data_IF_236520558370
#
_entry.id   IF_236520558370
#
_cell.length_a   1.000
_cell.length_b   1.000
_cell.length_c   1.000
_cell.angle_alpha   90.00
_cell.angle_beta   90.00
_cell.angle_gamma   90.00
#
_symmetry.space_group_name_H-M   'P 1'
#
loop_
_entity.id
_entity.type
_entity.pdbx_description
1 polymer ?
#
# COMPACT_ATOMS: atom_id res chain seq x y z
N UNK A 1 16.74 -2.17 -13.62
CA UNK A 1 15.33 -1.76 -14.57
C UNK A 1 14.62 -2.15 -13.60
N UNK A 2 13.85 -1.13 -13.14
CA UNK A 2 12.99 -0.80 -11.90
C UNK A 2 11.80 -1.89 -12.58
N UNK A 3 11.24 -3.01 -12.46
CA UNK A 3 10.37 -3.68 -12.87
C UNK A 3 8.87 -2.88 -11.96
N UNK A 4 8.02 -1.93 -12.95
CA UNK A 4 6.77 -1.64 -12.08
C UNK A 4 5.72 -2.46 -12.24
N UNK A 5 4.98 -3.13 -11.10
CA UNK A 5 3.55 -3.90 -11.11
C UNK A 5 2.27 -3.11 -11.59
N UNK A 6 1.64 -3.42 -12.63
CA UNK A 6 0.56 -2.67 -13.08
C UNK A 6 -0.79 -3.27 -11.67
N UNK A 7 -1.32 -1.75 -11.55
CA UNK A 7 -2.43 -1.98 -10.13
C UNK A 7 -3.52 -2.90 -9.98
N UNK A 8 -4.44 -2.32 -11.21
CA UNK A 8 -5.61 -3.00 -11.52
C UNK A 8 -5.72 -3.47 -12.98
N UNK A 9 -6.56 -4.37 -13.36
CA UNK A 9 -6.53 -4.98 -14.51
C UNK A 9 -7.93 -5.25 -14.46
N UNK A 10 -8.54 -5.04 -15.90
CA UNK A 10 -9.87 -5.68 -15.83
C UNK A 10 -9.23 -6.99 -16.94
N UNK A 11 -9.55 -8.29 -16.36
CA UNK A 11 -9.35 -9.30 -17.24
C UNK A 11 -10.72 -10.46 -17.08
N UNK A 12 -10.84 -10.40 -18.09
CA UNK A 12 -11.78 -11.91 -18.37
C UNK A 12 -11.49 -13.01 -19.10
N UNK A 13 -9.94 -13.14 -18.70
CA UNK A 13 -9.09 -14.55 -19.10
C UNK A 13 -7.83 -14.54 -18.33
N UNK A 14 -7.28 -15.23 -18.46
CA UNK A 14 -6.12 -15.78 -17.34
C UNK A 14 -5.05 -14.92 -16.89
N UNK A 15 -4.65 -14.89 -16.07
CA UNK A 15 -3.69 -14.02 -15.05
C UNK A 15 -2.78 -13.15 -16.04
N UNK A 16 -2.11 -13.52 -17.03
CA UNK A 16 -1.22 -13.21 -17.52
C UNK A 16 -1.64 -13.33 -19.14
N UNK A 17 -2.84 -12.58 -19.57
CA UNK A 17 -3.40 -12.43 -20.65
C UNK A 17 -3.22 -10.54 -20.27
N UNK A 18 -3.35 -9.87 -21.99
CA UNK A 18 -3.62 -8.93 -22.12
C UNK A 18 -4.73 -7.93 -21.35
N UNK A 19 -4.87 -7.07 -20.42
CA UNK A 19 -5.86 -6.52 -19.62
C UNK A 19 -6.78 -5.61 -20.77
N UNK A 20 -7.76 -5.77 -20.43
CA UNK A 20 -8.67 -5.08 -21.23
C UNK A 20 -8.50 -3.50 -20.90
N UNK A 21 -8.44 -3.02 -19.92
CA UNK A 21 -7.85 -1.58 -19.57
C UNK A 21 -6.75 -1.55 -18.55
N UNK A 22 -5.55 -0.85 -18.69
CA UNK A 22 -5.14 -0.68 -17.31
C UNK A 22 -5.06 0.45 -17.03
N UNK A 23 -5.28 0.61 -15.47
CA UNK A 23 -6.23 2.22 -14.94
C UNK A 23 -5.13 2.75 -14.44
N UNK A 24 -4.14 1.89 -13.69
CA UNK A 24 -2.95 2.46 -12.96
C UNK A 24 -1.44 1.59 -12.64
N UNK A 25 -1.04 1.77 -12.08
CA UNK A 25 1.06 1.63 -11.75
C UNK A 25 1.36 1.83 -10.39
N UNK A 26 1.91 0.53 -9.67
CA UNK A 26 2.35 0.69 -8.46
C UNK A 26 3.53 -0.18 -8.95
N UNK A 27 4.75 1.03 -7.59
CA UNK A 27 6.37 0.32 -7.85
C UNK A 27 5.87 -0.22 -6.12
N UNK A 28 6.41 -1.67 -6.62
CA UNK A 28 6.44 -2.47 -4.82
C UNK A 28 7.50 -1.61 -3.86
N UNK A 29 8.47 -1.37 -4.90
CA UNK A 29 9.62 -0.99 -4.30
C UNK A 29 9.75 0.25 -3.51
N UNK A 30 10.08 0.45 -2.17
CA UNK A 30 10.08 1.69 -1.50
C UNK A 30 11.03 2.71 -2.03
N UNK A 31 11.02 4.14 -2.38
CA UNK A 31 12.03 4.98 -2.52
C UNK A 31 11.99 6.12 -1.46
N UNK A 32 12.77 6.43 -1.26
CA UNK A 32 13.20 7.79 -0.44
C UNK A 32 12.98 8.70 -1.26
N UNK A 33 12.73 9.86 -0.25
CA UNK A 33 12.12 11.16 -1.52
C UNK A 33 13.59 11.77 -1.46
N UNK A 34 14.00 12.74 -2.43
CA UNK A 34 15.33 13.53 -2.48
C UNK A 34 15.44 14.58 -1.70
N UNK A 35 13.98 15.10 -1.31
CA UNK A 35 14.22 16.50 -1.05
C UNK A 35 13.48 15.87 1.00
N UNK A 36 13.24 14.79 1.20
CA UNK A 36 12.69 14.43 2.70
C UNK A 36 14.06 13.96 3.25
N UNK A 37 14.29 14.69 4.29
CA UNK A 37 15.69 14.26 4.96
C UNK A 37 15.00 13.32 6.30
N UNK A 38 13.89 13.47 6.21
CA UNK A 38 13.31 12.44 7.48
C UNK A 38 13.57 10.65 7.34
N UNK A 39 14.39 10.40 5.84
CA UNK A 39 14.11 9.28 5.48
C UNK A 39 12.55 8.16 6.18
N UNK A 40 11.97 9.09 5.71
CA UNK A 40 10.81 7.98 4.99
C UNK A 40 10.66 7.70 4.18
N UNK A 41 9.94 6.23 3.83
CA UNK A 41 10.26 5.97 2.65
C UNK A 41 8.50 5.91 2.04
N UNK A 42 8.66 6.32 0.72
CA UNK A 42 7.01 6.46 -0.08
C UNK A 42 7.08 5.42 -1.23
N UNK A 43 5.68 5.01 -1.45
CA UNK A 43 5.65 3.99 -2.69
C UNK A 43 5.09 4.77 -3.77
N UNK A 44 5.31 4.89 -4.70
CA UNK A 44 4.66 5.45 -5.98
C UNK A 44 3.14 4.66 -6.08
N UNK A 45 2.20 5.27 -6.29
CA UNK A 45 1.08 4.69 -7.20
C UNK A 45 0.48 6.02 -8.38
N UNK A 46 0.30 5.38 -9.19
CA UNK A 46 -0.26 6.20 -10.16
C UNK A 46 -1.67 5.51 -10.39
N UNK A 47 -2.97 6.19 -10.10
CA UNK A 47 -4.29 5.36 -9.98
C UNK A 47 -4.78 6.45 -10.68
N UNK A 48 -5.80 6.62 -11.87
CA UNK A 48 -7.13 6.55 -12.25
C UNK A 48 -8.50 6.55 -11.39
N UNK A 49 -8.68 7.31 -10.45
CA UNK A 49 -9.80 7.14 -9.66
C UNK A 49 -11.15 7.31 -10.13
N UNK A 50 -11.26 8.16 -11.11
CA UNK A 50 -12.45 7.81 -11.85
C UNK A 50 -13.07 6.52 -12.59
N UNK A 51 -12.10 6.23 -13.57
CA UNK A 51 -12.20 5.20 -14.04
C UNK A 51 -12.70 3.55 -12.96
N UNK A 52 -11.08 4.13 -11.98
CA UNK A 52 -11.78 3.07 -10.78
C UNK A 52 -13.17 3.10 -10.49
N UNK A 53 -13.56 4.14 -9.46
CA UNK A 53 -15.25 4.51 -9.41
C UNK A 53 -16.02 3.90 -10.12
N UNK A 54 -15.60 4.09 -11.41
CA UNK A 54 -17.11 3.59 -12.83
C UNK A 54 -16.90 1.93 -12.89
N UNK A 55 -15.98 1.17 -12.83
CA UNK A 55 -15.90 0.02 -12.55
C UNK A 55 -16.15 -1.02 -11.16
N UNK A 56 -16.15 0.10 -10.76
CA UNK A 56 -16.46 -0.56 -9.16
C UNK A 56 -18.09 -0.41 -9.43
N UNK A 57 -18.59 0.63 -9.50
CA UNK A 57 -20.10 0.85 -9.95
C UNK A 57 -20.80 0.22 -10.63
N UNK A 58 -20.07 -0.53 -11.89
CA UNK A 58 -20.01 -1.56 -12.67
C UNK A 58 -20.20 -3.19 -12.03
N UNK A 59 -19.80 -3.33 -10.72
CA UNK A 59 -19.87 -4.41 -10.31
C UNK A 59 -18.41 -5.31 -10.31
N UNK A 60 -17.39 -4.50 -10.62
CA UNK A 60 -15.86 -5.01 -10.90
C UNK A 60 -15.32 -5.57 -9.31
N UNK A 61 -14.62 -6.85 -9.20
CA UNK A 61 -14.54 -7.41 -7.98
C UNK A 61 -12.89 -6.78 -7.85
N UNK A 62 -12.32 -5.46 -7.65
CA UNK A 62 -11.40 -5.65 -7.06
C UNK A 62 -10.28 -6.51 -5.94
N UNK A 63 -9.30 -6.64 -6.32
CA UNK A 63 -8.15 -7.27 -5.60
C UNK A 63 -7.91 -7.12 -4.13
N UNK A 64 -7.36 -7.64 -3.18
CA UNK A 64 -7.18 -7.14 -1.91
C UNK A 64 -6.33 -5.72 -1.95
N UNK A 65 -4.86 -5.54 -2.70
CA UNK A 65 -3.76 -4.34 -3.00
C UNK A 65 -4.54 -3.39 -3.48
N UNK A 66 -5.33 -3.62 -4.43
CA UNK A 66 -6.34 -2.46 -4.93
C UNK A 66 -7.45 -2.34 -3.89
N UNK A 67 -8.24 -2.95 -3.69
CA UNK A 67 -8.69 -2.59 -2.15
C UNK A 67 -7.87 -1.50 -1.31
N UNK A 68 -7.35 -2.23 -0.97
CA UNK A 68 -6.57 -1.17 0.22
C UNK A 68 -6.06 0.40 -0.40
N UNK A 69 -5.68 0.35 -1.78
CA UNK A 69 -5.46 1.45 -2.45
C UNK A 69 -6.61 2.61 -2.29
N UNK A 70 -8.00 2.00 -3.05
CA UNK A 70 -9.18 2.11 -3.27
C UNK A 70 -9.67 2.95 -1.91
N UNK A 71 -9.47 1.94 -1.04
CA UNK A 71 -10.10 2.92 0.24
C UNK A 71 -9.08 4.05 1.16
N UNK A 72 -7.82 3.24 0.99
CA UNK A 72 -6.67 4.92 1.46
C UNK A 72 -7.24 6.33 0.83
N UNK A 73 -7.74 5.94 -0.44
CA UNK A 73 -8.17 7.42 -1.49
C UNK A 73 -9.39 7.75 -1.27
N UNK A 74 -10.50 6.64 -0.25
CA UNK A 74 -11.82 6.67 0.09
C UNK A 74 -13.13 6.64 -0.78
N UNK A 75 -12.78 5.61 -1.82
CA UNK A 75 -13.34 5.06 -2.69
C UNK A 75 -14.27 4.14 -2.34
N UNK A 76 -13.88 3.19 -1.17
CA UNK A 76 -14.43 1.89 -0.85
C UNK A 76 -14.26 2.29 0.95
N UNK A 77 -15.07 1.11 1.20
CA UNK A 77 -14.83 1.36 3.56
C UNK A 77 -13.38 0.03 2.62
N UNK A 78 -12.37 0.20 4.00
CA UNK A 78 -11.52 -1.03 4.15
C UNK A 78 -11.94 -2.31 4.94
N UNK A 79 -12.07 -3.12 3.75
CA UNK A 79 -12.15 -4.58 4.14
C UNK A 79 -11.17 -5.13 5.23
N UNK A 80 -10.07 -4.53 5.67
CA UNK A 80 -9.44 -4.51 7.16
C UNK A 80 -9.07 -3.44 7.61
N UNK A 81 -8.95 -3.10 8.92
CA UNK A 81 -8.42 -2.09 9.73
C UNK A 81 -7.36 -2.79 10.08
N UNK A 82 -6.24 -2.01 10.19
CA UNK A 82 -5.43 -2.61 10.86
C UNK A 82 -5.73 -2.42 12.42
N UNK A 83 -5.24 -3.79 13.14
CA UNK A 83 -5.55 -3.56 14.74
C UNK A 83 -4.02 -2.61 14.80
N UNK A 84 -4.33 -1.53 15.52
CA UNK A 84 -3.18 -0.61 16.25
C UNK A 84 -2.21 -1.41 16.84
N UNK A 85 -1.10 -1.44 16.03
CA UNK A 85 0.02 -2.12 16.82
C UNK A 85 0.00 -1.99 18.41
N UNK A 86 -0.08 -2.55 19.26
CA UNK A 86 0.48 -2.18 20.34
C UNK A 86 1.72 -2.01 20.83
N UNK A 87 1.86 -0.70 21.75
CA UNK A 87 3.01 -0.02 21.85
C UNK A 87 3.70 -1.24 22.13
N UNK A 88 5.39 -0.74 22.04
CA UNK A 88 6.44 -1.73 22.43
C UNK A 88 6.67 -1.25 23.92
N UNK A 89 7.22 -2.75 25.03
CA UNK A 89 7.14 -2.91 25.87
C UNK A 89 7.67 -1.74 26.46
N UNK A 90 7.95 -1.44 27.67
CA UNK A 90 8.37 -0.07 28.29
C UNK A 90 9.75 -1.18 28.46
N UNK A 91 11.41 -0.44 27.50
CA UNK A 91 12.01 -0.72 27.85
C UNK A 91 12.78 -0.90 29.10
N UNK A 92 13.04 -1.94 29.48
CA UNK A 92 13.83 -2.46 30.84
C UNK A 92 14.87 -1.40 31.50
N UNK A 93 14.56 -0.56 32.14
CA UNK A 93 16.17 -0.09 32.82
C UNK A 93 16.39 -0.93 33.63
N UNK A 94 17.81 -1.29 32.95
CA UNK A 94 18.69 -2.29 34.10
C UNK A 94 19.63 -1.36 34.52
N UNK A 95 18.71 -1.05 35.98
CA UNK A 95 19.50 -0.33 37.08
C UNK A 95 20.57 -1.03 37.70
N UNK A 96 21.77 -1.26 37.03
CA UNK A 96 22.79 -2.08 37.49
C UNK A 96 23.43 -1.11 38.72
N UNK A 97 23.37 -1.42 39.68
CA UNK A 97 23.85 -1.06 40.92
C UNK A 97 25.28 -0.58 41.02
N UNK A 98 25.56 0.25 41.01
CA UNK A 98 27.04 1.21 41.34
C UNK A 98 27.28 0.21 42.70
N UNK A 99 28.49 -0.95 42.41
CA UNK A 99 29.94 -1.56 43.66
C UNK A 99 30.64 -0.05 42.96
N UNK A 100 31.05 0.80 43.46
CA UNK A 100 32.30 1.37 43.66
C UNK A 100 32.93 2.10 44.89
N UNK A 101 33.72 1.04 45.93
CA UNK A 101 34.62 1.72 46.64
C UNK A 101 34.15 1.44 48.36
#
# INVERSE_FOLDING_TARGET
MSDWQTVLVLSLTARNSKPLEVIGTYDPIPKKDSYDESGKLHKDIRLDVDRAKYWVGVGAQPTDTVWRFLSMLGVLEPKYRPKAKNPPPPLQTDTTATTSI
#
